data_IF_870915591737
#
_entry.id   IF_870915591737
#
_cell.length_a   1.000
_cell.length_b   1.000
_cell.length_c   1.000
_cell.angle_alpha   90.00
_cell.angle_beta   90.00
_cell.angle_gamma   90.00
#
_symmetry.space_group_name_H-M   'P 1'
#
loop_
_entity.id
_entity.type
_entity.pdbx_description
1 polymer ?
#
# COMPACT_ATOMS: atom_id res chain seq x y z
N UNK A 1 -7.36 14.07 -25.73
CA UNK A 1 -6.61 12.60 -26.37
C UNK A 1 -5.76 11.92 -24.82
N UNK A 2 -6.76 11.41 -24.14
CA UNK A 2 -6.61 10.80 -22.89
C UNK A 2 -6.98 9.62 -22.37
N UNK A 3 -7.34 8.92 -22.94
CA UNK A 3 -8.30 7.66 -23.01
C UNK A 3 -7.68 6.47 -23.78
N UNK A 4 -7.97 6.93 -25.20
CA UNK A 4 -7.47 5.97 -26.28
C UNK A 4 -5.42 5.12 -25.85
N UNK A 5 -4.80 6.11 -25.73
CA UNK A 5 -3.57 6.25 -24.94
C UNK A 5 -3.23 4.97 -23.79
N UNK A 6 -4.62 5.22 -23.19
CA UNK A 6 -4.25 4.22 -21.75
C UNK A 6 -4.79 2.48 -22.17
N UNK A 7 -5.47 2.97 -23.08
CA UNK A 7 -6.11 1.29 -23.60
C UNK A 7 -5.25 0.53 -24.19
N UNK A 8 -4.31 1.34 -25.20
CA UNK A 8 -3.47 0.56 -26.09
C UNK A 8 -2.28 0.11 -25.61
N UNK A 9 -1.92 0.65 -24.03
CA UNK A 9 -1.04 0.22 -23.49
C UNK A 9 -1.32 -1.28 -22.31
N UNK A 10 -2.41 -1.39 -22.37
CA UNK A 10 -3.33 -2.39 -21.46
C UNK A 10 -3.44 -3.73 -22.82
N UNK A 11 -3.49 -3.38 -23.80
CA UNK A 11 -3.41 -4.45 -24.52
C UNK A 11 -1.80 -4.75 -25.29
N UNK A 12 -1.05 -4.44 -24.70
CA UNK A 12 0.43 -4.71 -25.19
C UNK A 12 0.74 -5.36 -23.98
N UNK A 13 0.42 -4.91 -22.60
CA UNK A 13 0.66 -6.22 -21.26
C UNK A 13 -0.03 -7.49 -21.62
N UNK A 14 -0.75 -7.67 -22.52
CA UNK A 14 -1.69 -9.09 -22.31
C UNK A 14 -0.90 -10.10 -23.15
N UNK A 15 0.10 -9.47 -24.11
CA UNK A 15 0.92 -10.45 -24.45
C UNK A 15 1.88 -11.53 -23.94
N UNK A 16 2.52 -11.22 -22.72
CA UNK A 16 3.44 -11.81 -22.19
C UNK A 16 3.80 -12.10 -20.94
N UNK A 17 2.55 -12.57 -20.67
CA UNK A 17 2.32 -13.31 -18.85
C UNK A 17 1.74 -14.35 -18.80
N UNK A 18 2.52 -15.63 -19.52
CA UNK A 18 2.02 -16.63 -18.96
C UNK A 18 3.25 -17.18 -18.20
N UNK A 19 3.66 -17.43 -17.20
CA UNK A 19 4.65 -17.99 -15.79
C UNK A 19 4.42 -17.74 -14.23
N UNK A 20 3.85 -17.05 -13.88
CA UNK A 20 4.24 -16.77 -12.34
C UNK A 20 2.46 -16.63 -11.59
N UNK A 21 2.31 -17.80 -11.31
CA UNK A 21 1.67 -18.23 -10.15
C UNK A 21 2.02 -18.34 -8.48
N UNK A 22 1.19 -17.39 -8.16
CA UNK A 22 1.46 -17.28 -6.27
C UNK A 22 1.15 -18.33 -5.50
N UNK A 23 1.75 -18.50 -4.18
CA UNK A 23 1.46 -19.82 -3.43
C UNK A 23 -0.38 -19.97 -3.45
N UNK A 24 -0.33 -21.59 -3.19
CA UNK A 24 -1.88 -21.74 -3.16
C UNK A 24 -2.63 -21.60 -1.98
N UNK A 25 -1.86 -20.48 -0.88
CA UNK A 25 -2.78 -20.60 0.38
C UNK A 25 -2.90 -18.98 0.43
N UNK A 26 -2.18 -18.05 -0.75
CA UNK A 26 -2.61 -16.89 -0.84
C UNK A 26 -3.24 -16.82 -2.33
N UNK A 27 -3.70 -18.01 -3.08
CA UNK A 27 -4.87 -18.25 -3.76
C UNK A 27 -5.91 -18.64 -3.41
N UNK A 28 -6.30 -19.42 -1.98
CA UNK A 28 -7.07 -19.65 -1.81
C UNK A 28 -7.81 -18.26 -0.45
N UNK A 29 -6.73 -17.49 0.06
CA UNK A 29 -7.79 -16.54 0.83
C UNK A 29 -7.76 -15.22 0.18
N UNK A 30 -7.49 -15.14 -0.92
CA UNK A 30 -7.95 -13.87 -1.80
C UNK A 30 -9.14 -14.71 -2.23
N UNK A 31 -9.32 -15.97 -2.97
CA UNK A 31 -10.81 -16.09 -3.57
C UNK A 31 -11.77 -16.76 -2.02
N UNK A 32 -11.56 -16.81 -0.90
CA UNK A 32 -12.25 -17.02 0.18
C UNK A 32 -12.69 -15.46 0.64
N UNK A 33 -12.27 -13.96 0.55
CA UNK A 33 -12.46 -13.09 0.68
C UNK A 33 -13.50 -12.46 -0.61
N UNK A 34 -13.20 -12.79 -1.70
CA UNK A 34 -14.12 -12.85 -2.88
C UNK A 34 -15.10 -13.67 -2.70
N UNK A 35 -15.36 -14.90 -1.94
CA UNK A 35 -16.06 -15.31 -1.95
C UNK A 35 -17.44 -14.99 -1.22
N UNK A 36 -16.74 -14.55 -0.02
CA UNK A 36 -17.50 -13.73 0.74
C UNK A 36 -18.17 -12.28 0.64
N UNK A 37 -17.43 -11.47 -0.12
CA UNK A 37 -18.30 -10.19 -0.54
C UNK A 37 -19.04 -11.19 -1.77
N UNK A 38 -18.96 -11.63 -2.57
CA UNK A 38 -20.28 -12.22 -3.51
C UNK A 38 -21.26 -12.72 -2.64
N UNK A 39 -21.11 -13.45 -1.74
CA UNK A 39 -22.00 -14.25 -0.91
C UNK A 39 -22.61 -12.85 -0.44
N UNK A 40 -22.24 -11.82 0.18
CA UNK A 40 -22.43 -10.95 1.09
C UNK A 40 -23.44 -9.98 0.03
N UNK A 41 -23.04 -10.08 -1.23
CA UNK A 41 -24.01 -8.89 -2.13
C UNK A 41 -25.28 -9.86 -2.61
N UNK A 42 -24.80 -11.16 -2.93
CA UNK A 42 -26.56 -12.09 -3.38
C UNK A 42 -26.99 -12.15 -1.87
N UNK A 43 -26.73 -11.95 -0.59
CA UNK A 43 -27.86 -11.48 0.67
C UNK A 43 -28.54 -10.45 0.66
N UNK A 44 -27.20 -9.35 0.25
CA UNK A 44 -28.04 -7.90 0.01
C UNK A 44 -29.04 -8.04 -1.08
N UNK A 45 -28.96 -8.41 -1.91
CA UNK A 45 -29.91 -9.34 -3.21
C UNK A 45 -31.24 -9.32 -3.15
N UNK A 46 -30.93 -10.95 -2.26
CA UNK A 46 -32.59 -11.21 -1.78
C UNK A 46 -32.86 -10.29 -0.81
N UNK A 47 -32.24 -9.68 0.05
CA UNK A 47 -33.17 -8.55 1.41
C UNK A 47 -33.63 -7.27 0.48
N UNK A 48 -33.15 -7.12 -0.64
CA UNK A 48 -33.61 -6.01 -1.14
C UNK A 48 -34.84 -6.51 -2.07
N UNK A 49 -34.43 -7.78 -2.56
CA UNK A 49 -35.96 -8.14 -3.26
C UNK A 49 -37.11 -8.53 -2.66
N UNK A 50 -36.70 -8.82 -1.88
CA UNK A 50 -37.68 -9.24 -0.28
C UNK A 50 -37.92 -7.82 -0.01
N UNK A 51 -38.01 -6.30 0.29
CA UNK A 51 -37.77 -5.49 0.21
C UNK A 51 -38.67 -4.42 -0.57
N UNK A 52 -38.36 -4.43 -1.95
CA UNK A 52 -39.21 -3.95 -3.28
C UNK A 52 -40.43 -3.75 -3.32
N UNK A 53 -41.23 -5.35 -2.61
CA UNK A 53 -42.46 -5.42 -2.02
C UNK A 53 -43.50 -4.79 -0.96
N UNK A 54 -42.32 -4.18 -0.09
CA UNK A 54 -42.57 -3.82 1.30
C UNK A 54 -42.58 -2.61 0.96
N UNK A 55 -41.78 -1.84 0.46
CA UNK A 55 -41.63 -0.32 -0.08
C UNK A 55 -42.07 0.24 -1.14
N UNK A 56 -43.22 1.18 -0.53
CA UNK A 56 -44.08 1.77 -1.55
C UNK A 56 -43.45 3.37 -1.87
N UNK A 57 -42.09 3.46 -1.57
CA UNK A 57 -41.66 5.03 -1.48
C UNK A 57 -41.02 4.48 -3.50
N UNK A 58 -41.21 5.61 -4.78
CA UNK A 58 -40.46 5.06 -5.27
C UNK A 58 -38.97 5.61 -5.59
N UNK A 59 -38.63 6.65 -5.24
CA UNK A 59 -37.72 7.33 -4.55
C UNK A 59 -36.44 5.99 -4.07
N UNK A 60 -37.24 5.46 -3.02
CA UNK A 60 -36.60 4.55 -2.19
C UNK A 60 -36.18 2.84 -2.93
N UNK A 61 -37.10 2.73 -4.10
CA UNK A 61 -36.86 1.69 -5.07
C UNK A 61 -36.07 2.15 -5.78
N UNK A 62 -35.78 3.26 -6.73
CA UNK A 62 -34.74 3.42 -6.99
C UNK A 62 -33.27 3.69 -6.99
N UNK A 63 -33.28 3.87 -5.33
CA UNK A 63 -32.08 4.18 -5.33
C UNK A 63 -31.37 3.24 -4.70
N UNK A 64 -32.34 2.14 -3.94
CA UNK A 64 -31.99 0.88 -3.91
C UNK A 64 -31.27 -0.08 -5.28
N UNK A 65 -31.94 0.07 -5.79
CA UNK A 65 -31.95 -0.77 -7.50
C UNK A 65 -30.45 0.03 -7.93
N UNK A 66 -29.98 1.09 -7.52
CA UNK A 66 -29.03 1.52 -8.25
C UNK A 66 -28.01 1.15 -7.37
N UNK A 67 -27.95 1.26 -5.68
CA UNK A 67 -26.82 0.73 -4.80
C UNK A 67 -26.97 -1.03 -5.16
N UNK A 68 -27.54 -1.59 -5.48
CA UNK A 68 -27.65 -3.32 -6.04
C UNK A 68 -26.76 -3.22 -7.26
N UNK A 69 -27.16 -2.44 -8.06
CA UNK A 69 -26.45 -2.18 -9.17
C UNK A 69 -24.50 -1.94 -9.25
N UNK A 70 -24.85 -1.13 -8.42
CA UNK A 70 -23.03 -0.47 -8.46
C UNK A 70 -22.48 -1.79 -7.44
N UNK A 71 -23.18 -2.10 -6.55
CA UNK A 71 -22.64 -3.44 -5.65
C UNK A 71 -21.99 -4.64 -6.65
N UNK A 72 -22.60 -5.22 -7.64
CA UNK A 72 -22.54 -5.83 -8.67
C UNK A 72 -21.69 -5.58 -9.48
N UNK A 73 -21.55 -4.51 -10.28
CA UNK A 73 -20.61 -3.75 -11.11
C UNK A 73 -19.42 -3.95 -10.75
N UNK A 74 -19.34 -3.03 -9.26
CA UNK A 74 -18.21 -3.43 -8.49
C UNK A 74 -17.49 -4.87 -8.13
N UNK A 75 -18.18 -5.65 -7.65
CA UNK A 75 -17.85 -6.93 -7.40
C UNK A 75 -17.67 -7.55 -8.87
N UNK A 76 -17.82 -7.65 -10.04
CA UNK A 76 -17.70 -7.72 -10.77
C UNK A 76 -16.33 -7.80 -11.77
N UNK A 77 -16.20 -5.94 -11.36
CA UNK A 77 -15.01 -5.46 -12.16
C UNK A 77 -13.95 -5.88 -10.90
N UNK A 78 -13.98 -5.68 -9.76
CA UNK A 78 -13.51 -6.71 -8.79
C UNK A 78 -12.59 -8.12 -9.03
N UNK A 79 -14.05 -8.64 -9.69
CA UNK A 79 -13.35 -10.23 -9.90
C UNK A 79 -12.96 -10.26 -11.28
N UNK A 80 -13.16 -9.43 -12.34
CA UNK A 80 -12.23 -9.42 -13.45
C UNK A 80 -10.90 -8.48 -13.71
N UNK A 81 -10.42 -7.73 -12.67
CA UNK A 81 -9.68 -7.19 -12.04
C UNK A 81 -8.53 -7.91 -11.35
N UNK A 82 -9.35 -9.15 -10.59
CA UNK A 82 -8.33 -10.35 -9.85
C UNK A 82 -8.29 -11.02 -10.22
N UNK A 83 -8.48 -11.99 -11.77
CA UNK A 83 -8.89 -12.99 -12.56
C UNK A 83 -8.01 -12.06 -13.96
N UNK A 84 -7.20 -10.81 -13.79
CA UNK A 84 -6.60 -10.42 -14.47
C UNK A 84 -4.95 -9.64 -13.92
N UNK A 85 -4.95 -9.52 -12.98
CA UNK A 85 -3.66 -8.85 -11.93
C UNK A 85 -3.12 -9.86 -11.27
N UNK A 86 -1.68 -10.14 -11.55
CA UNK A 86 -1.34 -10.71 -10.70
C UNK A 86 -1.08 -10.54 -9.20
N UNK A 87 -1.64 -10.94 -8.44
CA UNK A 87 -1.28 -11.17 -6.97
C UNK A 87 -0.81 -9.65 -6.14
N UNK A 88 -2.58 -8.83 -5.54
CA UNK A 88 -2.29 -7.78 -4.54
C UNK A 88 -1.04 -8.51 -3.54
N UNK A 89 0.05 -7.75 -3.31
CA UNK A 89 0.52 -8.23 -2.11
C UNK A 89 0.29 -6.97 -0.76
N UNK A 90 -0.32 -7.10 0.25
CA UNK A 90 0.02 -6.16 1.37
C UNK A 90 0.93 -6.50 2.63
N UNK A 91 1.86 -5.87 2.83
CA UNK A 91 2.46 -6.20 3.62
C UNK A 91 3.00 -4.99 4.98
N UNK A 92 2.25 -4.56 5.78
CA UNK A 92 2.00 -4.26 7.14
C UNK A 92 3.14 -4.24 7.61
N UNK A 93 3.62 -3.53 8.66
CA UNK A 93 4.80 -3.21 9.64
C UNK A 93 4.66 -1.93 10.59
N UNK A 94 5.56 -2.81 11.45
CA UNK A 94 5.46 -1.82 12.90
C UNK A 94 6.86 -1.91 12.93
N UNK A 95 8.05 -0.75 13.36
CA UNK A 95 8.65 -0.38 13.89
C UNK A 95 8.94 0.48 14.76
N UNK A 96 9.80 -0.11 16.06
CA UNK A 96 10.24 0.79 17.00
C UNK A 96 11.76 0.56 17.14
N UNK A 97 11.98 2.73 16.97
CA UNK A 97 13.75 2.91 17.04
C UNK A 97 13.74 3.47 18.66
N UNK A 98 14.85 3.79 19.10
CA UNK A 98 15.65 4.61 19.73
C UNK A 98 16.77 5.25 19.46
N UNK A 99 16.60 6.50 19.46
CA UNK A 99 17.40 7.69 19.58
C UNK A 99 18.49 7.96 20.80
N UNK A 100 19.87 7.63 20.69
CA UNK A 100 20.52 7.40 21.96
C UNK A 100 20.55 8.47 22.50
N UNK A 101 21.23 9.53 21.90
CA UNK A 101 21.78 10.97 21.93
C UNK A 101 20.60 11.85 22.02
N UNK A 102 19.47 11.61 21.89
CA UNK A 102 18.16 12.34 22.08
C UNK A 102 17.31 11.72 23.39
N UNK A 103 17.27 10.93 23.42
CA UNK A 103 17.01 9.76 24.70
C UNK A 103 14.78 9.86 23.96
N UNK A 104 15.45 9.59 22.74
CA UNK A 104 13.59 9.64 22.07
C UNK A 104 13.44 7.88 21.62
N UNK A 105 12.32 7.82 21.66
CA UNK A 105 11.42 6.64 21.29
C UNK A 105 10.66 7.11 19.85
N UNK A 106 10.61 6.19 18.86
CA UNK A 106 9.80 6.26 18.02
C UNK A 106 9.31 5.10 17.13
N UNK A 107 7.46 4.99 17.90
CA UNK A 107 6.84 3.61 17.23
C UNK A 107 6.38 4.46 15.41
N UNK A 108 6.62 3.50 14.56
CA UNK A 108 5.74 3.93 13.48
C UNK A 108 5.13 2.56 13.01
N UNK A 109 3.72 2.72 12.40
CA UNK A 109 2.71 1.96 11.29
C UNK A 109 3.02 1.92 10.09
N UNK A 110 3.01 1.00 9.47
CA UNK A 110 3.35 0.88 7.43
C UNK A 110 2.10 -0.01 7.15
N UNK A 111 1.81 0.29 5.88
CA UNK A 111 1.22 -0.74 4.85
C UNK A 111 1.99 -0.93 3.38
N UNK A 112 2.79 -1.69 2.90
CA UNK A 112 3.13 -1.64 1.52
C UNK A 112 2.21 -2.18 1.12
N UNK A 113 1.40 -1.73 0.15
CA UNK A 113 0.62 -2.50 -0.78
C UNK A 113 1.27 -2.82 -2.28
N UNK A 114 1.57 -3.86 -2.59
CA UNK A 114 2.25 -4.22 -3.91
C UNK A 114 1.61 -4.67 -5.11
N UNK A 115 1.13 -3.79 -6.24
CA UNK A 115 0.78 -4.55 -7.43
C UNK A 115 1.88 -4.76 -8.42
N UNK A 116 2.02 -5.95 -9.00
CA UNK A 116 3.31 -5.84 -9.42
C UNK A 116 4.41 -5.04 -8.92
N UNK A 117 4.76 -4.21 -10.36
CA UNK A 117 6.54 -3.44 -9.74
C UNK A 117 5.62 -2.10 -9.26
N UNK A 118 4.56 -2.23 -8.97
CA UNK A 118 4.22 -0.88 -8.21
C UNK A 118 3.65 -1.04 -7.01
N UNK A 119 4.30 -0.18 -6.37
CA UNK A 119 3.71 0.15 -4.78
C UNK A 119 3.36 1.05 -3.96
N UNK A 120 2.40 1.08 -3.45
CA UNK A 120 1.52 2.04 -2.39
C UNK A 120 2.27 1.86 -0.81
N UNK A 121 3.04 3.08 -0.22
CA UNK A 121 3.44 3.09 1.07
C UNK A 121 2.40 4.11 1.81
N UNK A 122 1.70 3.68 2.70
CA UNK A 122 0.92 3.77 3.37
C UNK A 122 1.72 4.21 4.78
N UNK A 123 1.16 5.26 5.68
CA UNK A 123 1.95 4.77 7.42
C UNK A 123 1.82 6.07 8.04
N UNK A 124 1.81 6.03 9.18
CA UNK A 124 2.38 6.89 10.49
C UNK A 124 2.91 6.64 11.07
N UNK A 125 4.09 8.00 11.52
CA UNK A 125 5.53 7.67 12.38
C UNK A 125 5.05 8.58 13.58
N UNK A 126 5.86 8.37 14.09
CA UNK A 126 5.95 8.88 15.45
C UNK A 126 4.72 9.09 16.54
N UNK A 127 4.22 7.41 16.89
CA UNK A 127 2.90 7.67 17.54
C UNK A 127 3.24 7.76 19.06
N UNK A 128 2.53 9.06 19.40
CA UNK A 128 2.54 8.68 20.39
C UNK A 128 3.28 10.41 20.87
N UNK A 129 4.10 10.88 19.83
CA UNK A 129 4.33 11.96 20.27
C UNK A 129 4.03 13.17 18.60
N UNK A 130 5.29 13.85 17.99
CA UNK A 130 4.86 13.83 16.73
C UNK A 130 4.00 13.53 15.45
N UNK A 131 3.39 12.99 14.88
CA UNK A 131 2.45 11.92 14.53
C UNK A 131 3.24 12.67 12.74
N UNK A 132 3.28 11.50 12.07
CA UNK A 132 3.56 12.27 10.69
C UNK A 132 2.74 11.29 9.70
N UNK A 133 2.11 11.47 8.63
CA UNK A 133 1.22 11.28 8.07
C UNK A 133 2.46 10.27 6.23
N UNK A 134 2.47 9.03 6.03
CA UNK A 134 3.06 8.65 5.03
C UNK A 134 2.33 8.13 3.90
N UNK A 135 2.36 8.64 2.61
CA UNK A 135 1.43 7.98 1.41
C UNK A 135 2.00 8.90 0.22
N UNK A 136 2.47 7.57 -0.28
CA UNK A 136 3.96 7.74 -1.55
C UNK A 136 3.38 6.63 -2.69
N UNK A 137 3.76 6.39 -3.72
CA UNK A 137 3.99 5.95 -4.53
C UNK A 137 5.29 5.54 -5.18
N UNK A 138 5.33 4.18 -5.61
CA UNK A 138 6.70 3.81 -6.14
C UNK A 138 6.65 2.63 -6.82
N UNK A 139 8.18 2.32 -7.69
CA UNK A 139 8.45 1.27 -8.37
C UNK A 139 9.55 0.70 -8.11
N UNK A 140 9.27 -1.14 -8.31
CA UNK A 140 10.79 -1.81 -7.81
C UNK A 140 11.00 -1.69 -9.71
N UNK A 141 12.45 -1.77 -9.62
CA UNK A 141 12.69 -1.47 -10.78
C UNK A 141 14.02 -2.29 -10.65
N UNK A 142 13.57 -3.83 -10.56
CA UNK A 142 15.23 -4.53 -9.99
C UNK A 142 15.71 -4.27 -8.78
N UNK A 143 17.07 -3.91 -8.59
CA UNK A 143 17.75 -3.14 -7.47
C UNK A 143 17.36 -2.52 -6.77
N UNK A 144 16.35 -1.01 -7.74
CA UNK A 144 15.95 0.07 -7.60
C UNK A 144 14.96 0.33 -7.16
N UNK A 145 14.43 1.25 -6.76
CA UNK A 145 13.04 1.53 -6.03
C UNK A 145 13.14 2.84 -5.74
N UNK A 146 12.39 4.23 -6.69
CA UNK A 146 12.45 5.43 -7.11
C UNK A 146 10.73 4.80 -6.54
N UNK A 147 10.54 6.30 -5.79
CA UNK A 147 8.78 6.51 -4.57
C UNK A 147 9.12 7.94 -4.68
N UNK A 148 7.57 8.97 -4.78
CA UNK A 148 7.50 10.14 -4.86
C UNK A 148 6.17 10.29 -3.76
N UNK A 149 5.37 11.24 -2.98
CA UNK A 149 4.71 11.16 -2.36
C UNK A 149 4.77 12.02 -1.21
N UNK A 150 3.69 12.35 -0.17
CA UNK A 150 3.86 12.46 0.77
C UNK A 150 4.26 12.04 1.86
N UNK A 151 6.09 11.95 2.09
CA UNK A 151 7.01 11.27 2.83
C UNK A 151 7.51 11.78 4.02
N UNK A 152 7.64 11.30 5.20
CA UNK A 152 7.50 12.43 6.51
C UNK A 152 6.68 13.04 6.95
N UNK A 153 5.42 13.23 6.41
CA UNK A 153 4.29 14.41 6.47
C UNK A 153 4.52 15.59 5.78
N UNK A 154 5.15 15.38 4.86
CA UNK A 154 5.88 16.52 3.65
C UNK A 154 6.25 16.04 2.36
N UNK A 155 5.89 16.63 1.23
CA UNK A 155 6.20 16.36 0.02
C UNK A 155 7.41 15.85 -0.14
N UNK A 156 7.57 14.91 -1.05
CA UNK A 156 9.11 14.44 -1.52
C UNK A 156 9.44 13.31 -2.07
N UNK A 157 10.65 12.99 -2.66
CA UNK A 157 11.05 11.84 -3.43
C UNK A 157 11.91 11.52 -2.85
N UNK A 158 12.01 9.89 -3.02
CA UNK A 158 12.53 8.96 -2.44
C UNK A 158 13.29 7.74 -3.63
N UNK A 159 14.73 6.98 -3.06
CA UNK A 159 15.12 6.05 -4.00
C UNK A 159 15.71 5.11 -2.99
N UNK A 160 15.34 4.00 -3.13
CA UNK A 160 16.02 2.32 -2.51
C UNK A 160 16.99 1.94 -3.68
N UNK A 161 17.63 1.22 -2.76
CA UNK A 161 18.75 0.56 -3.21
C UNK A 161 18.32 -0.53 -2.70
N UNK A 162 18.78 -1.95 -3.26
CA UNK A 162 19.02 -3.53 -2.34
C UNK A 162 17.93 -4.56 -2.96
N UNK A 163 17.72 -5.27 -2.27
CA UNK A 163 17.23 -6.54 -2.12
C UNK A 163 15.91 -6.78 -0.83
N UNK A 164 15.40 -7.83 -0.97
CA UNK A 164 14.12 -8.15 0.66
C UNK A 164 14.95 -7.98 1.62
N UNK A 165 16.37 -9.03 1.54
CA UNK A 165 16.89 -8.99 2.74
C UNK A 165 17.90 -7.88 3.48
N UNK A 166 18.30 -7.08 2.67
CA UNK A 166 19.27 -5.69 2.80
C UNK A 166 18.71 -4.34 1.53
N UNK A 167 18.28 -3.21 2.30
CA UNK A 167 17.67 -2.36 1.88
C UNK A 167 18.59 -0.59 2.33
N UNK A 168 19.07 -0.31 1.23
CA UNK A 168 19.43 1.70 1.73
C UNK A 168 18.29 2.46 0.84
N UNK A 169 17.61 3.70 1.67
CA UNK A 169 16.41 4.39 1.13
C UNK A 169 17.20 5.51 1.49
N UNK A 170 17.23 6.59 0.56
CA UNK A 170 17.53 7.86 0.93
C UNK A 170 16.12 8.73 0.22
N UNK A 171 15.62 9.75 1.09
CA UNK A 171 14.46 10.33 0.71
C UNK A 171 14.45 11.68 0.67
N UNK A 172 14.76 12.32 0.18
CA UNK A 172 14.68 14.01 -0.38
C UNK A 172 13.31 14.68 0.10
N UNK A 173 13.01 15.76 0.80
CA UNK A 173 11.50 16.31 1.69
C UNK A 173 11.73 17.78 1.96
N UNK A 174 10.66 18.03 1.98
CA UNK A 174 9.97 19.61 2.32
C UNK A 174 10.95 20.56 1.65
N UNK A 175 11.22 20.52 0.58
CA UNK A 175 11.82 21.26 -0.62
C UNK A 175 11.98 22.75 -0.13
N UNK A 176 11.37 23.29 0.45
CA UNK A 176 11.29 24.67 0.91
C UNK A 176 12.35 24.77 2.30
N UNK A 177 12.49 23.46 3.77
CA UNK A 177 13.76 23.47 4.19
C UNK A 177 14.26 22.17 3.95
N UNK A 178 15.05 21.63 2.35
CA UNK A 178 15.13 20.54 2.11
C UNK A 178 16.02 19.87 3.21
N UNK A 179 15.19 18.42 3.50
CA UNK A 179 15.47 17.67 4.32
C UNK A 179 16.11 16.42 3.42
N UNK A 180 16.92 15.64 3.92
CA UNK A 180 17.54 14.36 3.91
C UNK A 180 16.98 13.33 4.49
N UNK A 181 16.73 12.43 4.15
CA UNK A 181 16.81 11.21 5.22
C UNK A 181 16.96 10.14 4.98
N UNK A 182 18.12 9.16 5.69
CA UNK A 182 18.65 7.46 5.03
C UNK A 182 18.43 6.59 5.61
N UNK A 183 17.50 5.90 5.15
CA UNK A 183 17.26 4.59 6.21
C UNK A 183 17.99 3.11 5.81
N UNK A 184 18.67 2.33 6.05
CA UNK A 184 19.18 1.27 6.07
C UNK A 184 18.39 0.03 6.83
N UNK A 185 18.05 -0.68 6.15
CA UNK A 185 17.07 -1.91 6.80
C UNK A 185 18.16 -3.44 6.45
N UNK A 186 17.74 -4.24 7.28
CA UNK A 186 18.96 -5.43 7.21
C UNK A 186 18.39 -6.95 7.26
N UNK A 187 17.63 -7.73 6.97
CA UNK A 187 17.08 -8.96 8.05
C UNK A 187 17.55 -9.22 8.83
N UNK A 188 17.65 -10.04 10.16
CA UNK A 188 18.33 -10.21 11.11
C UNK A 188 17.78 -11.67 11.28
N UNK A 189 16.13 -12.20 11.39
CA UNK A 189 15.21 -13.05 11.48
C UNK A 189 14.31 -13.18 10.03
N UNK A 190 13.42 -14.06 10.02
CA UNK A 190 12.38 -14.35 9.37
C UNK A 190 11.17 -13.34 9.24
N UNK A 191 11.14 -12.41 8.80
CA UNK A 191 10.70 -10.66 8.57
C UNK A 191 10.66 -9.72 10.13
N UNK A 192 11.90 -9.97 10.08
CA UNK A 192 12.19 -9.19 11.22
C UNK A 192 13.31 -8.30 10.76
N UNK A 193 14.22 -6.96 11.06
CA UNK A 193 14.79 -6.57 10.23
C UNK A 193 15.42 -5.45 11.10
N UNK A 194 16.89 -5.46 11.44
CA UNK A 194 17.50 -4.08 12.12
C UNK A 194 17.32 -3.18 11.14
N UNK A 195 17.13 -2.15 11.78
CA UNK A 195 16.95 -0.76 10.92
C UNK A 195 17.76 0.33 11.71
N UNK A 196 18.42 1.03 10.94
CA UNK A 196 19.42 2.50 11.16
C UNK A 196 18.44 3.59 10.42
N UNK A 197 18.38 4.73 10.37
CA UNK A 197 17.67 5.81 10.32
C UNK A 197 18.63 7.47 10.75
N UNK A 198 19.07 7.74 9.62
CA UNK A 198 19.66 9.20 10.23
C UNK A 198 18.63 10.59 9.46
N UNK A 199 17.86 11.25 10.52
CA UNK A 199 17.24 12.32 9.81
C UNK A 199 18.31 13.35 9.44
N UNK A 200 17.52 14.26 8.76
CA UNK A 200 18.12 15.87 8.31
C UNK A 200 19.50 15.25 7.98
N UNK A 201 19.80 14.65 7.24
CA UNK A 201 21.48 14.23 6.88
C UNK A 201 22.09 15.40 6.49
N UNK A 202 21.52 16.03 5.53
CA UNK A 202 22.64 17.39 4.97
C UNK A 202 22.25 19.02 6.37
N UNK A 203 21.55 18.68 7.27
CA UNK A 203 21.68 19.84 8.59
C UNK A 203 22.00 19.38 9.61
N UNK A 204 23.34 19.09 9.91
CA UNK A 204 24.42 18.80 11.23
C UNK A 204 23.80 19.30 13.09
N UNK A 205 23.18 20.70 12.85
CA UNK A 205 22.44 20.88 13.54
C UNK A 205 21.09 20.05 14.53
N UNK A 206 20.55 19.86 13.09
CA UNK A 206 19.07 18.52 13.30
C UNK A 206 18.70 16.98 13.00
N UNK A 207 20.30 17.02 12.96
CA UNK A 207 20.66 16.00 12.70
C UNK A 207 20.54 14.40 13.98
N UNK A 208 19.86 13.56 13.71
CA UNK A 208 19.38 12.77 14.83
C UNK A 208 19.36 11.45 14.21
N UNK A 209 20.04 10.49 15.15
CA UNK A 209 20.31 8.74 14.44
C UNK A 209 19.63 8.28 15.15
N UNK A 210 18.92 7.14 14.57
CA UNK A 210 17.61 5.95 15.14
C UNK A 210 18.21 4.72 15.18
N UNK A 211 18.29 3.74 16.03
CA UNK A 211 18.36 2.19 15.86
C UNK A 211 17.17 1.58 15.68
N UNK A 212 16.77 0.08 15.79
CA UNK A 212 15.40 -0.23 15.79
C UNK A 212 15.48 -1.60 15.04
N UNK A 213 14.50 -2.10 15.86
CA UNK A 213 13.93 -3.28 14.98
C UNK A 213 12.69 -3.03 14.05
N UNK A 214 12.28 -3.94 12.90
CA UNK A 214 10.56 -3.63 12.50
C UNK A 214 10.69 -4.83 12.39
N UNK A 215 9.49 -5.28 11.89
CA UNK A 215 8.63 -6.33 12.02
C UNK A 215 7.54 -6.34 10.61
N UNK A 216 7.65 -7.42 9.84
CA UNK A 216 6.62 -7.31 8.58
C UNK A 216 5.62 -8.13 9.01
N UNK A 217 4.34 -8.69 8.86
CA UNK A 217 3.06 -9.06 8.60
C UNK A 217 2.22 -9.73 7.49
#
# INVERSE_FOLDING_TARGET
ASLNATMQNVEHISANMDSTLGSPETAKNIAATLTNVKLTSERVERIAKGIEDVVTDPKTKEDLKATIHNARTMTEKADKMLGKVGSIEVTPSVDVMYAGKERDWRTNFNANIAVSDTFFDLGVEGIGEDNKVNAAVGKKLGFITPRAGVLHGKIGAGLGFGSDRFKVMADAYDFNKLRVRLRSEAEIMDDTFFVAEVHNLNKRSERKTYFGLKRNF
#
